data_IF_415748363939
#
_entry.id   IF_415748363939
#
_cell.length_a   1.000
_cell.length_b   1.000
_cell.length_c   1.000
_cell.angle_alpha   90.00
_cell.angle_beta   90.00
_cell.angle_gamma   90.00
#
_symmetry.space_group_name_H-M   'P 1'
#
loop_
_entity.id
_entity.type
_entity.pdbx_description
1 polymer ?
#
# COMPACT_ATOMS: atom_id res chain seq x y z
N UNK A 1 7.64 0.92 17.02
CA UNK A 1 8.36 1.12 18.04
C UNK A 1 9.98 2.10 17.43
N UNK A 2 9.86 2.88 18.29
CA UNK A 2 11.30 3.80 17.95
C UNK A 2 12.60 3.52 18.45
N UNK A 3 12.52 1.93 19.65
CA UNK A 3 14.03 1.51 20.05
C UNK A 3 14.49 0.73 18.83
N UNK A 4 13.14 0.10 17.64
CA UNK A 4 13.42 -0.83 16.79
C UNK A 4 14.04 0.13 15.56
N UNK A 5 13.45 1.03 15.49
CA UNK A 5 13.26 1.79 14.16
C UNK A 5 13.50 3.48 14.33
N UNK A 6 14.80 3.51 14.78
CA UNK A 6 14.73 4.58 15.63
C UNK A 6 15.66 6.08 14.66
N UNK A 7 15.87 5.50 13.60
CA UNK A 7 15.56 6.37 11.92
C UNK A 7 14.35 7.16 11.51
N UNK A 8 13.17 5.96 12.04
CA UNK A 8 11.51 6.47 11.53
C UNK A 8 11.42 6.88 12.73
N UNK A 9 11.53 8.54 13.35
CA UNK A 9 10.97 8.85 14.46
C UNK A 9 9.64 9.83 14.03
N UNK A 10 9.51 10.86 14.88
CA UNK A 10 8.67 11.38 14.34
C UNK A 10 8.84 12.78 13.25
N UNK A 11 10.05 13.27 12.94
CA UNK A 11 9.98 13.99 11.96
C UNK A 11 10.53 13.11 10.61
N UNK A 12 10.85 11.90 10.90
CA UNK A 12 10.85 10.93 9.40
C UNK A 12 8.94 10.71 9.09
N UNK A 13 8.74 10.37 10.28
CA UNK A 13 6.88 10.18 9.92
C UNK A 13 6.04 11.43 9.60
N UNK A 14 6.71 12.75 9.66
CA UNK A 14 5.83 13.54 9.59
C UNK A 14 6.29 13.92 8.09
N UNK A 15 7.49 13.42 7.78
CA UNK A 15 8.32 14.15 6.38
C UNK A 15 7.10 12.76 5.02
N UNK A 16 7.42 11.75 5.81
CA UNK A 16 6.32 10.65 4.74
C UNK A 16 4.99 11.02 4.85
N UNK A 17 4.67 11.64 5.73
CA UNK A 17 3.17 12.03 5.63
C UNK A 17 3.03 13.00 4.94
N UNK A 18 3.91 13.52 4.87
CA UNK A 18 4.13 14.75 3.69
C UNK A 18 4.28 14.74 2.44
N UNK A 19 4.84 13.56 2.43
CA UNK A 19 4.99 12.90 0.57
C UNK A 19 3.91 12.66 -0.10
N UNK A 20 2.94 11.96 0.44
CA UNK A 20 1.67 11.47 0.22
C UNK A 20 0.70 13.05 -0.42
N UNK A 21 0.63 14.00 0.41
CA UNK A 21 -0.21 15.08 0.31
C UNK A 21 0.97 16.01 -0.84
N UNK A 22 2.01 15.87 -0.92
CA UNK A 22 3.10 16.85 -2.14
C UNK A 22 3.00 16.02 -3.30
N UNK A 23 2.72 14.70 -3.19
CA UNK A 23 2.86 13.63 -4.12
C UNK A 23 1.36 14.05 -5.08
N UNK A 24 0.47 14.05 -4.57
CA UNK A 24 -1.19 14.06 -4.99
C UNK A 24 -1.17 15.85 -5.24
N UNK A 25 -0.52 16.89 -4.75
CA UNK A 25 -0.45 17.99 -5.23
C UNK A 25 0.78 18.42 -5.95
N UNK A 26 1.35 17.44 -6.80
CA UNK A 26 1.91 17.70 -7.83
C UNK A 26 1.32 17.23 -9.18
N UNK A 27 0.45 15.75 -9.06
CA UNK A 27 -0.52 15.32 -9.81
C UNK A 27 -1.58 16.37 -10.17
N UNK A 28 -2.11 17.10 -9.27
CA UNK A 28 -2.85 17.90 -9.37
C UNK A 28 -2.69 19.14 -9.91
N UNK A 29 -1.44 19.80 -10.16
CA UNK A 29 -0.68 21.42 -9.77
C UNK A 29 -0.63 21.11 -11.72
N UNK A 30 0.18 19.56 -11.77
CA UNK A 30 0.78 19.49 -13.03
C UNK A 30 -0.40 18.95 -14.04
N UNK A 31 -1.52 18.50 -13.32
CA UNK A 31 -2.48 17.48 -13.85
C UNK A 31 -2.15 16.40 -14.68
N UNK A 32 -0.90 15.50 -14.18
CA UNK A 32 -0.58 14.55 -14.13
C UNK A 32 -1.58 13.46 -14.17
N UNK A 33 -0.94 12.11 -15.10
CA UNK A 33 -2.00 10.85 -14.99
C UNK A 33 -1.57 10.86 -13.60
N UNK A 34 -3.37 10.20 -12.88
CA UNK A 34 -3.43 9.32 -11.83
C UNK A 34 -2.46 8.05 -11.74
N UNK A 35 -2.09 7.60 -12.95
CA UNK A 35 -1.36 6.14 -12.92
C UNK A 35 0.06 6.29 -11.98
N UNK A 36 0.35 7.66 -11.83
CA UNK A 36 1.68 7.95 -11.56
C UNK A 36 2.11 7.44 -9.41
N UNK A 37 0.37 7.81 -9.46
CA UNK A 37 0.12 6.85 -8.10
C UNK A 37 0.05 5.51 -7.93
N UNK A 38 0.11 4.57 -9.07
CA UNK A 38 0.05 3.21 -8.57
C UNK A 38 1.93 3.00 -9.19
N UNK A 39 2.34 3.71 -10.03
CA UNK A 39 4.12 3.57 -10.71
C UNK A 39 4.89 5.13 -11.17
N UNK A 40 5.50 5.26 -11.05
CA UNK A 40 6.43 6.74 -11.84
C UNK A 40 7.69 6.01 -11.37
N UNK A 41 8.44 7.07 -12.19
CA UNK A 41 9.85 7.03 -12.12
C UNK A 41 10.55 7.82 -11.40
N UNK A 42 9.71 8.67 -10.63
CA UNK A 42 10.50 9.59 -9.38
C UNK A 42 10.00 9.84 -7.90
N UNK A 43 10.15 10.24 -7.40
CA UNK A 43 9.63 10.67 -5.76
C UNK A 43 9.36 12.29 -5.97
N UNK A 44 8.14 12.57 -4.77
CA UNK A 44 8.23 13.82 -4.37
C UNK A 44 8.85 14.04 -2.85
N UNK A 45 9.86 14.60 -2.29
CA UNK A 45 10.55 14.33 -1.14
C UNK A 45 11.59 15.45 -0.61
N UNK A 46 11.59 15.92 -0.10
CA UNK A 46 12.94 16.90 1.13
C UNK A 46 14.13 15.91 1.22
N UNK A 47 15.25 16.72 1.89
CA UNK A 47 16.45 16.14 2.15
C UNK A 47 16.58 15.44 3.28
N UNK A 48 15.23 14.85 4.30
CA UNK A 48 15.26 14.35 5.42
C UNK A 48 14.96 12.72 4.54
N UNK A 49 13.75 12.86 3.84
CA UNK A 49 12.84 11.76 3.38
C UNK A 49 13.81 11.15 2.03
N UNK A 50 14.75 12.18 1.57
CA UNK A 50 15.43 11.46 0.71
C UNK A 50 16.76 10.81 1.41
N UNK A 51 17.48 11.24 2.18
CA UNK A 51 18.32 10.27 3.73
C UNK A 51 17.65 9.03 3.76
N UNK A 52 16.27 9.22 4.12
CA UNK A 52 15.84 8.15 4.60
C UNK A 52 15.40 6.51 3.74
N UNK A 53 15.50 7.49 2.34
CA UNK A 53 15.24 6.34 1.48
C UNK A 53 16.68 5.87 0.90
N UNK A 54 17.73 6.79 1.35
CA UNK A 54 19.10 6.62 0.35
C UNK A 54 18.73 7.24 -0.85
N UNK A 55 18.44 8.24 -1.24
CA UNK A 55 18.25 9.19 -2.51
C UNK A 55 19.50 10.66 -2.36
N UNK A 56 20.54 10.52 -3.34
CA UNK A 56 21.63 11.26 -2.64
C UNK A 56 21.59 12.76 -3.82
N UNK A 57 22.09 13.59 -3.38
CA UNK A 57 21.92 14.78 -3.79
C UNK A 57 20.81 15.97 -3.45
N UNK A 58 20.05 15.28 -2.60
CA UNK A 58 19.09 16.38 -2.16
C UNK A 58 18.99 16.62 -0.68
N UNK A 59 18.97 17.66 -0.03
CA UNK A 59 19.04 18.38 0.97
C UNK A 59 17.74 19.60 0.74
N UNK A 60 17.65 20.12 2.06
CA UNK A 60 17.10 21.48 2.57
C UNK A 60 15.10 20.49 2.93
N UNK A 61 14.35 21.68 3.18
CA UNK A 61 13.31 21.27 4.12
C UNK A 61 12.10 20.89 2.59
N UNK A 62 12.45 21.35 1.23
CA UNK A 62 11.70 21.72 0.34
C UNK A 62 11.17 20.78 -0.18
N UNK A 63 10.35 19.98 -0.75
CA UNK A 63 9.69 18.88 -1.52
C UNK A 63 9.90 18.96 -2.95
N UNK A 64 10.44 18.50 -3.30
CA UNK A 64 10.79 18.39 -4.61
C UNK A 64 10.68 17.03 -5.57
N UNK A 65 10.13 17.31 -6.84
CA UNK A 65 10.82 16.04 -7.79
C UNK A 65 12.05 15.37 -7.83
N UNK A 66 11.99 14.44 -7.91
CA UNK A 66 13.62 13.45 -7.70
C UNK A 66 13.56 12.33 -8.69
N UNK A 67 14.04 12.44 -10.11
CA UNK A 67 14.18 11.04 -10.52
C UNK A 67 14.54 9.72 -9.95
N UNK A 68 14.11 8.96 -9.97
CA UNK A 68 14.29 7.33 -9.55
C UNK A 68 15.25 6.63 -10.46
N UNK A 69 16.36 6.06 -9.97
CA UNK A 69 17.09 4.94 -11.03
C UNK A 69 16.01 3.49 -11.29
N UNK A 70 16.00 2.69 -12.23
CA UNK A 70 15.53 2.39 -12.90
C UNK A 70 14.93 0.91 -12.25
N UNK A 71 15.69 0.56 -10.91
CA UNK A 71 15.45 -0.37 -10.08
C UNK A 71 15.21 -0.51 -8.81
N UNK A 72 14.55 0.87 -8.70
CA UNK A 72 14.33 1.65 -7.58
C UNK A 72 13.27 0.97 -6.97
N UNK A 73 12.66 0.55 -5.74
CA UNK A 73 11.76 0.49 -5.17
C UNK A 73 10.34 1.05 -4.91
N UNK A 74 11.00 2.59 -4.88
CA UNK A 74 10.34 3.64 -4.72
C UNK A 74 9.56 4.05 -5.56
N UNK A 75 8.58 4.76 -5.68
CA UNK A 75 7.40 5.19 -7.20
C UNK A 75 6.18 4.40 -6.70
N UNK A 76 5.13 5.70 -6.96
CA UNK A 76 3.92 5.17 -6.75
C UNK A 76 3.80 4.95 -5.22
N UNK A 77 2.61 5.17 -4.79
CA UNK A 77 2.04 4.64 -3.04
C UNK A 77 2.54 3.38 -2.35
N UNK A 78 2.51 2.22 -3.40
CA UNK A 78 3.23 1.27 -2.43
C UNK A 78 4.76 1.56 -2.50
N UNK A 79 5.69 2.42 -2.87
CA UNK A 79 6.51 2.88 -2.37
C UNK A 79 7.01 3.52 -1.17
N UNK A 80 5.49 4.59 -0.89
CA UNK A 80 6.35 4.89 0.21
C UNK A 80 6.19 4.78 1.40
N UNK A 81 7.00 5.28 2.59
CA UNK A 81 7.21 4.57 3.96
C UNK A 81 5.61 4.60 4.71
N UNK A 82 4.87 5.63 4.71
CA UNK A 82 3.52 6.04 5.20
C UNK A 82 2.86 5.03 4.78
N UNK A 83 2.66 4.88 3.79
CA UNK A 83 1.61 3.33 3.21
C UNK A 83 2.00 2.27 3.75
N UNK A 84 3.35 1.79 3.48
CA UNK A 84 4.07 0.96 4.22
C UNK A 84 3.80 0.65 5.76
N UNK A 85 3.71 1.88 6.29
CA UNK A 85 3.54 1.97 7.67
C UNK A 85 2.53 1.70 8.69
N UNK A 86 1.44 2.17 7.72
CA UNK A 86 -0.37 1.76 8.12
C UNK A 86 -0.22 0.46 8.37
N UNK A 87 0.06 -0.97 7.23
CA UNK A 87 0.30 -1.75 7.26
C UNK A 87 1.09 -2.86 8.31
N UNK A 88 1.48 -2.17 9.31
CA UNK A 88 1.79 -2.75 10.54
C UNK A 88 1.41 -2.19 11.82
N UNK A 89 2.35 -2.92 12.85
CA UNK A 89 1.95 -2.98 14.46
C UNK A 89 2.92 -2.15 15.09
N UNK A 90 3.70 -1.53 14.15
CA UNK A 90 5.16 -0.53 13.95
C UNK A 90 6.21 -1.30 15.30
N UNK A 91 6.27 -2.14 15.29
CA UNK A 91 7.52 -3.53 15.37
C UNK A 91 7.90 -4.34 14.29
N UNK A 92 6.07 -4.88 13.39
CA UNK A 92 6.13 -6.01 12.50
C UNK A 92 5.31 -5.84 11.35
N UNK A 93 6.01 -5.88 10.10
CA UNK A 93 4.97 -5.97 8.99
C UNK A 93 3.51 -6.58 9.65
N UNK A 94 2.64 -6.31 8.42
CA UNK A 94 1.00 -7.37 8.40
C UNK A 94 1.00 -7.41 7.04
N UNK A 95 1.36 -8.55 6.42
CA UNK A 95 1.15 -8.48 5.13
C UNK A 95 -0.72 -8.59 4.49
N UNK A 96 -1.61 -9.46 5.97
CA UNK A 96 -2.79 -9.27 5.97
C UNK A 96 -3.11 -7.39 5.49
N UNK A 97 -2.93 -6.79 6.14
CA UNK A 97 -3.25 -5.27 6.26
C UNK A 97 -2.98 -4.78 4.99
N UNK A 98 -1.36 -4.54 4.86
CA UNK A 98 -1.25 -4.31 3.46
C UNK A 98 -1.69 -4.76 2.06
N UNK A 99 -2.07 -6.25 2.27
CA UNK A 99 -3.00 -7.12 0.93
C UNK A 99 -4.28 -5.93 0.63
N UNK A 100 -4.90 -6.68 2.11
CA UNK A 100 -6.21 -5.75 2.14
C UNK A 100 -6.30 -4.51 1.79
N UNK A 101 -5.23 -3.25 1.79
CA UNK A 101 -5.02 -1.81 1.48
C UNK A 101 -4.89 -1.95 0.21
N UNK A 102 -4.09 -2.45 -0.50
CA UNK A 102 -4.09 -2.59 -2.23
C UNK A 102 -5.14 -3.06 -2.88
N UNK A 103 -6.24 -4.09 -2.01
CA UNK A 103 -6.91 -4.76 -2.53
C UNK A 103 -8.03 -3.55 -2.45
N UNK A 104 -8.53 -2.66 -1.45
CA UNK A 104 -9.50 -1.94 -1.13
C UNK A 104 -9.12 -0.83 -1.73
N UNK A 105 -8.13 0.15 -1.79
CA UNK A 105 -7.62 1.35 -2.57
C UNK A 105 -7.13 1.78 -3.91
N UNK A 106 -6.09 0.26 -4.22
CA UNK A 106 -5.49 0.23 -5.38
C UNK A 106 -6.48 -0.30 -6.73
N UNK A 107 -7.03 -1.67 -6.08
CA UNK A 107 -7.48 -2.11 -6.83
C UNK A 107 -9.21 -1.90 -7.08
N UNK A 108 -9.32 -1.27 -5.99
CA UNK A 108 -11.14 -1.01 -5.77
C UNK A 108 -12.00 -2.30 -6.20
N UNK A 109 -11.37 -3.59 -5.00
CA UNK A 109 -11.83 -4.62 -4.70
C UNK A 109 -11.40 -5.41 -3.44
N UNK A 110 -12.77 -3.94 -2.66
CA UNK A 110 -12.18 -4.57 -1.18
C UNK A 110 -12.92 -5.99 -0.42
N UNK A 111 -11.87 -6.02 0.20
CA UNK A 111 -11.73 -7.88 0.93
C UNK A 111 -13.23 -7.56 2.09
N UNK A 112 -13.87 -8.57 2.10
CA UNK A 112 -15.04 -8.21 3.51
C UNK A 112 -14.10 -7.81 5.10
N UNK A 113 -14.91 -7.69 5.49
CA UNK A 113 -14.56 -7.44 7.19
C UNK A 113 -14.29 -8.16 7.81
N UNK A 114 -12.98 -8.37 8.29
CA UNK A 114 -12.48 -9.18 9.47
C UNK A 114 -13.54 -10.02 10.23
N UNK A 115 -13.99 -11.44 10.07
CA UNK A 115 -15.06 -11.64 11.50
C UNK A 115 -14.15 -11.30 12.79
N UNK A 116 -15.73 -11.38 13.59
CA UNK A 116 -15.40 -10.46 14.92
C UNK A 116 -14.86 -11.63 15.98
N UNK A 117 -14.80 -12.70 15.20
CA UNK A 117 -14.28 -13.56 16.45
C UNK A 117 -12.78 -14.10 15.89
N UNK A 118 -11.75 -13.61 15.28
CA UNK A 118 -10.79 -14.84 14.83
C UNK A 118 -10.03 -15.05 15.72
N UNK A 119 -9.51 -16.67 15.81
CA UNK A 119 -8.70 -17.35 16.90
C UNK A 119 -7.26 -17.19 16.83
N UNK A 120 -6.87 -16.58 17.79
CA UNK A 120 -5.24 -16.62 17.99
C UNK A 120 -4.65 -17.95 17.64
N UNK A 121 -3.69 -17.98 16.79
CA UNK A 121 -2.92 -19.37 16.38
C UNK A 121 -2.09 -19.79 17.62
N UNK A 122 -2.28 -19.89 18.85
CA UNK A 122 -1.90 -20.24 19.85
C UNK A 122 -0.97 -21.69 19.18
N UNK A 123 -0.75 -22.68 18.49
CA UNK A 123 -0.21 -23.79 18.23
C UNK A 123 1.19 -23.11 18.21
N UNK A 124 1.40 -22.03 17.38
CA UNK A 124 2.28 -21.22 16.65
C UNK A 124 3.84 -21.06 18.04
N UNK A 125 3.14 -20.79 19.33
CA UNK A 125 3.92 -20.01 20.29
C UNK A 125 4.86 -20.96 20.96
N UNK A 126 6.07 -20.20 21.25
CA UNK A 126 7.04 -20.40 21.39
C UNK A 126 8.00 -20.90 20.28
N UNK A 127 7.74 -21.36 18.81
CA UNK A 127 8.81 -21.66 17.22
C UNK A 127 8.68 -20.42 16.76
N UNK A 128 9.93 -20.21 16.46
CA UNK A 128 10.65 -19.08 15.57
C UNK A 128 9.82 -19.26 13.87
N UNK A 129 9.00 -19.25 13.79
CA UNK A 129 8.56 -18.68 12.26
C UNK A 129 8.60 -17.51 11.61
N UNK A 130 8.73 -17.91 10.03
CA UNK A 130 8.60 -16.76 9.24
C UNK A 130 7.35 -15.66 9.51
N UNK A 131 7.19 -14.86 8.51
CA UNK A 131 5.42 -14.25 8.34
C UNK A 131 5.00 -15.18 7.55
N UNK A 132 5.11 -15.78 6.19
CA UNK A 132 4.39 -16.36 5.67
C UNK A 132 4.02 -17.53 6.24
N UNK A 133 5.46 -18.68 7.03
CA UNK A 133 4.79 -19.20 7.75
C UNK A 133 3.30 -19.38 8.53
N UNK A 134 3.55 -18.39 8.98
CA UNK A 134 2.30 -17.74 10.51
C UNK A 134 1.00 -17.80 9.58
N UNK A 135 1.49 -16.95 8.76
CA UNK A 135 0.17 -16.28 8.07
C UNK A 135 -0.13 -17.97 6.99
N UNK A 136 0.59 -18.88 6.50
CA UNK A 136 -0.18 -19.66 6.19
C UNK A 136 -0.95 -21.06 6.97
N UNK A 137 -0.42 -20.68 8.18
CA UNK A 137 -1.09 -21.70 9.41
C UNK A 137 -2.59 -20.60 9.78
N UNK A 138 -2.37 -19.83 9.24
CA UNK A 138 -3.99 -19.36 9.55
C UNK A 138 -4.81 -19.85 8.28
N UNK A 139 -4.43 -19.90 6.96
CA UNK A 139 -5.44 -20.65 6.07
C UNK A 139 -5.40 -21.55 6.01
N UNK A 140 -4.92 -23.17 6.98
CA UNK A 140 -5.50 -23.99 7.52
C UNK A 140 -6.92 -23.98 7.56
N UNK A 141 -7.69 -23.03 8.34
CA UNK A 141 -8.59 -22.74 8.21
C UNK A 141 -9.62 -22.60 7.06
N UNK A 142 -10.61 -22.97 6.61
CA UNK A 142 -11.28 -22.73 5.49
C UNK A 142 -12.05 -21.47 5.30
N UNK A 143 -12.47 -21.15 6.46
CA UNK A 143 -13.26 -19.78 6.50
C UNK A 143 -12.39 -18.68 6.24
N UNK A 144 -11.10 -18.85 6.69
CA UNK A 144 -9.66 -17.67 6.40
C UNK A 144 -9.48 -17.88 5.18
N UNK A 145 -9.31 -19.56 4.84
CA UNK A 145 -8.56 -19.29 3.46
C UNK A 145 -9.55 -18.50 2.15
N UNK A 146 -10.67 -18.55 2.44
CA UNK A 146 -11.40 -18.05 1.36
C UNK A 146 -11.11 -16.68 0.91
N UNK A 147 -10.74 -15.81 2.15
CA UNK A 147 -10.40 -14.44 1.57
C UNK A 147 -8.72 -13.91 1.45
N UNK A 148 -8.38 -15.23 2.60
CA UNK A 148 -7.11 -14.76 2.75
C UNK A 148 -6.11 -14.60 1.11
N UNK A 149 -6.21 -16.23 0.22
CA UNK A 149 -6.37 -16.61 -1.15
C UNK A 149 -6.39 -15.41 -2.11
N UNK A 150 -6.69 -14.29 -1.97
CA UNK A 150 -6.92 -12.57 -2.37
C UNK A 150 -5.91 -12.02 -1.65
N UNK A 151 -5.98 -11.93 -0.57
CA UNK A 151 -5.25 -10.83 0.18
C UNK A 151 -3.68 -11.18 0.11
N UNK A 152 -3.41 -12.47 0.91
CA UNK A 152 -1.89 -12.89 1.28
C UNK A 152 -0.74 -12.93 0.47
N UNK A 153 -1.25 -13.49 -0.96
CA UNK A 153 -0.17 -12.76 -1.97
C UNK A 153 -0.10 -11.91 -2.13
N UNK A 154 -0.50 -10.75 -1.91
CA UNK A 154 0.08 -8.92 -2.42
C UNK A 154 0.40 -8.67 -1.50
N UNK A 155 0.10 -8.86 -0.26
CA UNK A 155 0.90 -9.15 1.35
C UNK A 155 2.35 -9.49 1.02
N UNK A 156 2.35 -10.30 0.63
CA UNK A 156 3.79 -11.29 0.70
C UNK A 156 4.64 -10.50 -0.29
N UNK A 157 4.08 -10.05 -1.38
CA UNK A 157 4.79 -9.27 -2.28
C UNK A 157 5.08 -8.10 -1.82
N UNK A 158 4.63 -7.54 -0.69
CA UNK A 158 5.23 -6.35 -0.02
C UNK A 158 6.06 -6.47 1.40
N UNK A 159 6.54 -7.85 1.74
CA UNK A 159 7.31 -8.10 2.80
C UNK A 159 8.79 -7.62 2.78
N UNK A 160 9.54 -7.34 1.35
CA UNK A 160 10.89 -6.38 0.94
C UNK A 160 10.81 -5.27 2.03
N UNK A 161 9.51 -4.55 2.31
CA UNK A 161 9.92 -3.41 3.16
C UNK A 161 9.28 -3.65 4.61
N UNK A 162 10.23 -2.84 5.32
CA UNK A 162 10.27 -3.34 7.23
C UNK A 162 8.54 -2.29 7.47
N UNK A 163 8.76 -2.98 8.70
CA UNK A 163 7.43 -1.74 9.44
C UNK A 163 7.79 -0.44 9.03
N UNK A 164 8.96 -0.02 9.21
CA UNK A 164 9.09 1.57 8.59
C UNK A 164 8.65 1.71 7.56
N UNK A 165 8.67 0.41 6.59
CA UNK A 165 9.02 1.03 5.12
C UNK A 165 10.20 1.36 4.01
N UNK A 166 11.12 0.78 4.70
CA UNK A 166 12.74 0.79 4.51
C UNK A 166 12.66 -1.01 3.65
N UNK A 167 13.29 -0.74 2.78
CA UNK A 167 13.78 -1.63 2.27
C UNK A 167 14.70 -2.48 3.21
N UNK A 168 14.28 -4.17 2.19
CA UNK A 168 15.24 -5.01 2.99
C UNK A 168 15.35 -6.74 2.33
N UNK A 169 16.00 -7.16 2.34
CA UNK A 169 16.45 -8.37 1.52
C UNK A 169 16.35 -10.32 2.72
N UNK A 170 16.56 -9.62 3.95
CA UNK A 170 16.32 -10.51 5.27
C UNK A 170 15.54 -10.10 6.41
N UNK A 171 14.70 -10.79 6.87
CA UNK A 171 13.42 -10.83 7.94
C UNK A 171 14.13 -11.78 9.31
N UNK A 172 13.74 -11.20 10.14
CA UNK A 172 14.38 -12.07 11.02
C UNK A 172 12.81 -11.68 12.52
N UNK A 173 12.94 -13.23 13.13
CA UNK A 173 11.50 -13.20 14.12
C UNK A 173 12.04 -14.21 15.78
N UNK A 174 11.93 -13.20 16.44
CA UNK A 174 12.43 -14.21 17.91
C UNK A 174 11.09 -14.51 18.46
N UNK A 175 10.74 -15.73 18.88
CA UNK A 175 9.83 -16.36 19.88
C UNK A 175 9.92 -15.97 21.19
N UNK A 176 9.12 -15.72 21.86
CA UNK A 176 8.87 -15.51 23.32
C UNK A 176 8.49 -16.68 23.97
N UNK A 177 8.89 -17.35 25.28
CA UNK A 177 8.30 -17.86 26.01
C UNK A 177 7.04 -17.76 26.25
N UNK A 178 5.99 -18.90 27.62
CA UNK A 178 5.02 -18.47 27.91
C UNK A 178 5.22 -17.33 28.72
N UNK A 179 6.00 -16.95 29.26
CA UNK A 179 6.62 -15.71 30.28
C UNK A 179 6.64 -14.27 29.27
N UNK A 180 6.29 -14.37 28.37
CA UNK A 180 7.22 -13.70 27.17
C UNK A 180 8.39 -13.47 27.40
N UNK A 181 9.24 -13.90 27.70
CA UNK A 181 10.67 -13.99 27.98
C UNK A 181 11.54 -14.53 25.89
N UNK A 182 12.51 -13.83 25.55
CA UNK A 182 13.11 -14.77 24.02
C UNK A 182 13.56 -16.13 24.68
N UNK A 183 12.88 -16.72 24.02
CA UNK A 183 12.89 -18.35 23.62
C UNK A 183 13.81 -18.82 23.27
N UNK A 184 14.47 -19.26 24.15
CA UNK A 184 15.89 -20.11 23.53
C UNK A 184 16.10 -20.77 22.30
N UNK A 185 17.03 -20.48 21.33
CA UNK A 185 16.99 -20.58 19.58
C UNK A 185 15.94 -19.96 19.26
N UNK A 186 15.31 -18.95 19.98
CA UNK A 186 14.02 -18.66 19.52
C UNK A 186 14.44 -17.50 18.09
N UNK A 187 15.30 -17.29 18.16
CA UNK A 187 15.99 -16.44 16.58
C UNK A 187 15.98 -17.23 15.50
N UNK A 188 15.02 -17.07 14.35
CA UNK A 188 15.07 -17.53 13.18
C UNK A 188 14.92 -16.00 12.13
N UNK A 189 16.45 -15.95 11.33
CA UNK A 189 16.94 -15.49 10.50
C UNK A 189 15.95 -15.98 9.21
N UNK A 190 15.49 -15.22 7.77
CA UNK A 190 15.65 -15.86 6.94
C UNK A 190 15.52 -15.05 5.34
N UNK A 191 15.81 -15.18 4.44
CA UNK A 191 16.10 -14.16 2.96
C UNK A 191 13.91 -14.36 2.60
N UNK A 192 13.54 -12.93 2.48
CA UNK A 192 12.56 -12.94 2.12
C UNK A 192 12.06 -13.06 0.93
N UNK A 193 10.70 -14.22 0.38
CA UNK A 193 10.54 -14.60 -0.44
C UNK A 193 8.97 -13.97 -0.50
N UNK A 194 9.37 -12.79 -1.69
CA UNK A 194 8.42 -11.91 -2.06
C UNK A 194 7.26 -12.71 -3.38
N UNK A 195 7.01 -13.22 -3.70
CA UNK A 195 7.31 -14.39 -4.55
C UNK A 195 5.75 -14.95 -4.63
N UNK A 196 4.74 -14.55 -5.32
CA UNK A 196 3.36 -15.15 -5.06
C UNK A 196 2.51 -15.25 -6.39
N UNK A 197 0.79 -15.47 -6.15
CA UNK A 197 0.12 -15.23 -7.66
C UNK A 197 -1.48 -14.65 -6.99
N UNK A 198 -1.57 -13.56 -8.24
CA UNK A 198 -2.89 -13.07 -7.62
C UNK A 198 -4.02 -14.08 -7.79
N UNK A 199 -5.45 -14.31 -6.66
CA UNK A 199 -5.95 -14.78 -7.14
C UNK A 199 -6.86 -15.33 -8.37
N UNK A 200 -6.70 -16.27 -8.82
CA UNK A 200 -7.51 -15.98 -10.13
C UNK A 200 -6.79 -14.70 -11.37
N UNK A 201 -5.62 -14.78 -10.87
CA UNK A 201 -4.63 -13.72 -11.76
C UNK A 201 -3.32 -14.35 -11.89
N UNK A 202 -2.34 -13.41 -12.77
CA UNK A 202 -1.03 -13.20 -12.92
C UNK A 202 -0.04 -14.07 -11.97
N UNK A 203 0.59 -14.67 -11.99
CA UNK A 203 2.06 -14.69 -11.05
C UNK A 203 3.29 -13.57 -11.20
N UNK A 204 3.46 -13.39 -9.96
CA UNK A 204 5.01 -12.69 -9.73
C UNK A 204 6.15 -13.09 -9.19
N UNK A 205 7.76 -12.67 -9.18
CA UNK A 205 8.63 -13.24 -8.87
C UNK A 205 8.61 -11.99 -7.80
N UNK A 206 8.54 -10.58 -7.45
CA UNK A 206 8.75 -9.50 -6.93
C UNK A 206 8.65 -8.74 -6.47
N UNK A 207 8.87 -7.42 -5.63
CA UNK A 207 7.90 -6.39 -5.47
C UNK A 207 7.95 -5.73 -6.79
N UNK A 208 8.84 -5.87 -7.73
CA UNK A 208 8.72 -4.75 -8.89
C UNK A 208 7.80 -5.54 -9.69
N UNK A 209 7.08 -6.87 -10.28
CA UNK A 209 6.32 -7.34 -10.57
C UNK A 209 5.36 -7.00 -10.39
N UNK A 210 4.88 -7.27 -9.02
CA UNK A 210 3.63 -7.56 -8.11
C UNK A 210 3.50 -5.40 -8.40
N UNK A 211 4.34 -4.83 -8.50
CA UNK A 211 3.97 -3.52 -8.52
C UNK A 211 3.59 -3.04 -10.06
N UNK A 212 3.99 -3.13 -10.86
CA UNK A 212 3.75 -4.04 -12.42
C UNK A 212 2.85 -4.13 -12.93
N UNK A 213 2.37 -5.21 -11.97
CA UNK A 213 0.72 -5.63 -12.26
C UNK A 213 0.13 -4.87 -12.02
N UNK A 214 -0.18 -4.56 -10.22
CA UNK A 214 -0.91 -3.30 -9.59
C UNK A 214 -1.28 -2.20 -10.39
N UNK A 215 -0.28 -1.41 -11.11
CA UNK A 215 -0.18 -0.33 -12.27
C UNK A 215 -1.09 -0.64 -13.77
N UNK A 216 -0.85 -1.90 -13.76
CA UNK A 216 -1.98 -2.47 -15.15
C UNK A 216 -3.22 -2.18 -14.77
N UNK A 217 -4.06 -2.08 -13.40
CA UNK A 217 -5.17 -2.19 -13.13
C UNK A 217 -5.90 -0.40 -12.82
N UNK A 218 -5.17 0.61 -13.49
CA UNK A 218 -5.19 1.78 -13.91
C UNK A 218 -6.70 2.39 -13.80
N UNK A 219 -7.89 1.38 -14.39
CA UNK A 219 -9.34 1.23 -14.99
C UNK A 219 -9.72 1.48 -13.27
N UNK A 220 -9.54 0.34 -12.71
CA UNK A 220 -10.06 -0.07 -11.12
C UNK A 220 -9.70 0.70 -10.42
N UNK A 221 -8.12 1.39 -10.37
CA UNK A 221 -8.08 2.56 -9.40
C UNK A 221 -8.71 4.03 -9.69
N UNK A 222 -8.66 4.46 -11.43
CA UNK A 222 -9.76 5.42 -11.43
C UNK A 222 -10.77 5.47 -10.88
N UNK A 223 -11.70 4.07 -10.79
CA UNK A 223 -12.90 4.06 -10.89
C UNK A 223 -13.05 4.09 -9.12
N UNK A 224 -12.43 3.52 -7.99
CA UNK A 224 -11.99 3.91 -6.74
C UNK A 224 -11.32 5.07 -6.40
N UNK A 225 -10.76 5.73 -6.96
CA UNK A 225 -10.69 7.23 -6.95
C UNK A 225 -11.91 8.41 -6.94
N UNK A 226 -12.63 7.78 -8.14
CA UNK A 226 -13.92 8.60 -8.53
C UNK A 226 -14.98 8.80 -7.81
N UNK A 227 -15.05 6.76 -7.16
CA UNK A 227 -16.27 7.22 -6.06
C UNK A 227 -15.96 7.94 -4.46
N UNK A 228 -14.39 7.72 -4.24
CA UNK A 228 -13.62 8.65 -3.55
C UNK A 228 -13.96 10.06 -3.84
N UNK A 229 -13.90 10.67 -4.52
CA UNK A 229 -13.94 11.93 -5.17
C UNK A 229 -15.60 12.41 -5.12
N UNK A 230 -16.66 11.65 -5.65
CA UNK A 230 -18.65 11.38 -5.31
C UNK A 230 -18.40 11.75 -3.73
N UNK A 231 -18.19 10.94 -3.07
CA UNK A 231 -18.09 10.50 -1.75
C UNK A 231 -17.62 11.92 -1.08
N UNK A 232 -16.58 12.62 -1.42
CA UNK A 232 -16.26 14.02 -0.71
C UNK A 232 -16.77 15.39 -1.14
N UNK A 233 -17.46 14.75 -2.71
CA UNK A 233 -18.04 16.51 -3.09
C UNK A 233 -19.57 16.42 -3.01
N UNK A 234 -20.05 15.45 -2.66
CA UNK A 234 -21.57 15.61 -2.38
C UNK A 234 -21.80 15.04 -1.08
N UNK A 235 -20.92 14.20 0.08
CA UNK A 235 -21.02 14.67 1.12
C UNK A 235 -22.02 13.72 1.57
N UNK A 236 -22.29 12.41 0.76
CA UNK A 236 -22.30 11.14 1.13
C UNK A 236 -21.79 9.92 0.31
N UNK A 237 -22.19 8.78 1.15
CA UNK A 237 -21.67 7.44 0.37
C UNK A 237 -22.07 7.53 -1.11
N UNK A 238 -21.48 6.98 -1.78
CA UNK A 238 -21.85 6.49 -3.27
C UNK A 238 -23.01 5.39 -2.99
N UNK A 239 -23.52 5.29 -4.30
CA UNK A 239 -24.52 4.64 -4.02
C UNK A 239 -24.51 4.03 -5.91
N UNK A 240 -26.16 3.23 -5.58
CA UNK A 240 -26.54 2.46 -7.21
C UNK A 240 -26.88 4.09 -8.10
N UNK A 241 -27.18 5.07 -7.55
CA UNK A 241 -27.67 6.07 -8.12
C UNK A 241 -26.41 6.87 -9.09
N UNK A 242 -25.29 6.93 -8.41
CA UNK A 242 -23.95 7.17 -9.24
C UNK A 242 -23.29 6.64 -9.61
N UNK A 243 -23.57 5.43 -10.51
CA UNK A 243 -23.22 4.25 -10.92
C UNK A 243 -22.57 4.64 -12.30
N UNK A 244 -24.02 6.10 -12.91
CA UNK A 244 -23.43 6.54 -14.31
C UNK A 244 -22.51 7.15 -14.89
N UNK A 245 -23.02 8.49 -13.25
CA UNK A 245 -21.81 9.59 -12.84
C UNK A 245 -20.12 9.26 -12.79
N UNK A 246 -20.10 8.12 -12.23
CA UNK A 246 -18.94 7.38 -12.08
C UNK A 246 -17.89 6.62 -12.89
N UNK A 247 -19.16 6.03 -14.40
CA UNK A 247 -18.83 5.33 -15.13
C UNK A 247 -18.27 6.74 -16.12
N UNK A 248 -19.48 7.72 -15.91
CA UNK A 248 -18.79 8.82 -17.18
C UNK A 248 -17.31 9.62 -16.85
N UNK A 249 -17.13 9.54 -15.63
CA UNK A 249 -15.89 10.45 -15.09
C UNK A 249 -14.69 9.59 -15.57
N UNK A 250 -14.82 7.85 -14.96
CA UNK A 250 -13.80 7.42 -15.29
C UNK A 250 -13.45 7.49 -17.06
N UNK A 251 -14.40 7.22 -17.93
CA UNK A 251 -14.52 6.93 -19.30
C UNK A 251 -14.23 8.51 -20.11
N UNK A 252 -14.29 9.59 -19.35
CA UNK A 252 -13.77 10.92 -19.80
C UNK A 252 -12.59 11.03 -19.06
N UNK A 253 -11.78 9.89 -18.17
CA UNK A 253 -10.68 10.31 -17.55
C UNK A 253 -9.97 9.43 -18.30
N UNK A 254 -9.95 8.01 -19.04
CA UNK A 254 -9.42 7.59 -19.65
C UNK A 254 -9.20 7.85 -21.25
N UNK A 255 -10.31 8.77 -21.84
CA UNK A 255 -9.53 9.48 -23.14
C UNK A 255 -8.64 10.59 -23.22
N UNK A 256 -7.90 10.93 -22.08
CA UNK A 256 -6.97 11.82 -21.51
C UNK A 256 -6.04 10.92 -20.64
N UNK A 257 -5.67 9.47 -20.74
CA UNK A 257 -4.71 8.85 -20.10
C UNK A 257 -4.87 9.17 -18.26
N UNK A 258 -6.24 9.44 -17.94
CA UNK A 258 -6.29 9.47 -16.36
C UNK A 258 -5.80 10.31 -15.77
N UNK A 259 -5.76 11.65 -16.85
CA UNK A 259 -4.99 13.42 -15.96
C UNK A 259 -6.11 13.67 -14.94
N UNK A 260 -5.46 13.65 -14.25
CA UNK A 260 -6.29 14.23 -12.97
C UNK A 260 -7.42 15.48 -13.25
N UNK A 261 -7.29 16.31 -13.49
CA UNK A 261 -8.24 17.68 -14.16
C UNK A 261 -9.84 16.88 -14.77
N UNK A 262 -9.18 15.90 -15.51
CA UNK A 262 -10.50 15.65 -16.00
C UNK A 262 -11.52 14.80 -15.28
N UNK A 263 -10.88 13.95 -13.80
CA UNK A 263 -12.14 13.45 -12.72
C UNK A 263 -12.72 15.05 -12.41
N UNK A 264 -12.03 15.57 -12.50
CA UNK A 264 -12.59 16.69 -11.13
C UNK A 264 -13.26 17.90 -12.25
N UNK A 265 -13.17 17.97 -13.65
CA UNK A 265 -14.01 18.68 -14.41
C UNK A 265 -15.44 18.05 -14.72
N UNK A 266 -15.06 17.00 -14.79
CA UNK A 266 -16.19 15.99 -14.75
C UNK A 266 -17.53 15.77 -14.05
N UNK A 267 -16.86 15.70 -12.77
CA UNK A 267 -17.43 15.94 -11.56
C UNK A 267 -18.26 16.91 -11.04
N UNK A 268 -17.76 18.13 -11.37
CA UNK A 268 -17.85 19.28 -11.09
C UNK A 268 -18.52 20.06 -11.87
N UNK A 269 -18.85 19.39 -13.54
CA UNK A 269 -19.88 20.26 -14.64
C UNK A 269 -21.28 18.81 -14.56
N UNK A 270 -20.93 18.00 -13.52
CA UNK A 270 -22.26 17.07 -13.53
C UNK A 270 -23.74 17.58 -12.53
N UNK A 271 -24.64 17.10 -13.29
CA UNK A 271 -26.06 17.70 -12.63
C UNK A 271 -26.07 17.57 -11.22
N UNK A 272 -25.26 16.43 -10.53
CA UNK A 272 -25.68 15.71 -8.89
C UNK A 272 -24.89 16.63 -8.38
N UNK A 273 -23.66 17.33 -8.70
CA UNK A 273 -22.87 18.65 -8.05
C UNK A 273 -23.82 19.70 -8.69
N UNK A 274 -24.37 19.83 -9.48
CA UNK A 274 -25.00 21.50 -8.95
C UNK A 274 -26.52 21.13 -8.32
N UNK A 275 -27.03 19.78 -8.05
CA UNK A 275 -28.11 19.85 -7.18
C UNK A 275 -28.15 19.78 -5.63
N UNK A 276 -26.60 20.24 -4.87
CA UNK A 276 -26.41 19.97 -3.81
C UNK A 276 -26.40 21.15 -3.04
#
# INVERSE_FOLDING_TARGET
DTKQFRDFDESAKAAARREVYESFAHILRSNASVRDLLKCDYVIVNGLLATYYGIEGVSGDEFRKVSLPKDSPRGGLLGMAAVLAMGSNGERTSPVERGAWVLRKLLNEPPPPAPPNVPQITRLNGRPRTTRERLLAHQEQPQCASCHRAIDPIGFGLENFNAAGKWRTVDSFQAVDANGKPAKNGLKTWTIDAAAAFHKGPAFKDYFELRSIVATKAPSFARGLTEALIQYALGRPVGFADEELATTIVQRAQKQDFAMREFLQALVASKEFHTK
#
